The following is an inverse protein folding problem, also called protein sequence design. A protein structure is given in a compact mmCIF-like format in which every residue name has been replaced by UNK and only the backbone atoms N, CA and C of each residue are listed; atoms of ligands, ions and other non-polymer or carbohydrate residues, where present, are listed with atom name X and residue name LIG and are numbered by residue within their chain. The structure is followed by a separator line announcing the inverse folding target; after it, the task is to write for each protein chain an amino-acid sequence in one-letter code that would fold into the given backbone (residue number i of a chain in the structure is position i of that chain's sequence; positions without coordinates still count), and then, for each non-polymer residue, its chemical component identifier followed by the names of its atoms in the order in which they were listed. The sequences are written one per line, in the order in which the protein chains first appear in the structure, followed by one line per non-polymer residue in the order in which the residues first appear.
data_IF_698594278981
#
_entry.id   IF_698594278981
#
_cell.length_a   1.000
_cell.length_b   1.000
_cell.length_c   1.000
_cell.angle_alpha   90.00
_cell.angle_beta   90.00
_cell.angle_gamma   90.00
#
_symmetry.space_group_name_H-M   'P 1'
#
loop_
_entity.id
_entity.type
_entity.pdbx_description
1 polymer ?
#
# COMPACT_ATOMS: atom_id res chain seq x y z
N UNK A 1 -11.05 -16.94 16.16
CA UNK A 1 -10.30 -15.65 16.52
C UNK A 1 -8.91 -16.46 17.62
N UNK A 2 -9.24 -16.71 18.50
CA UNK A 2 -8.27 -16.99 19.64
C UNK A 2 -7.51 -17.97 19.37
N UNK A 3 -7.60 -18.95 19.01
CA UNK A 3 -6.47 -20.44 18.62
C UNK A 3 -5.27 -19.85 18.15
N UNK A 4 -5.09 -18.69 16.94
CA UNK A 4 -4.29 -18.34 15.83
C UNK A 4 -3.14 -17.36 17.07
N UNK A 5 -4.10 -16.59 17.64
CA UNK A 5 -3.41 -16.19 19.05
C UNK A 5 -2.35 -16.28 19.74
N UNK A 6 -3.18 -17.63 20.25
CA UNK A 6 -2.48 -18.66 21.68
C UNK A 6 -1.12 -19.23 20.74
N UNK A 7 -1.25 -20.32 19.42
CA UNK A 7 -0.14 -20.03 18.83
C UNK A 7 1.10 -18.88 18.30
N UNK A 8 0.52 -18.06 18.34
CA UNK A 8 1.63 -17.01 17.84
C UNK A 8 2.46 -16.39 19.17
N UNK A 9 1.63 -16.56 19.96
CA UNK A 9 2.15 -16.00 21.33
C UNK A 9 2.79 -17.04 21.71
N UNK A 10 2.95 -18.32 21.95
CA UNK A 10 4.21 -19.49 21.94
C UNK A 10 5.04 -19.71 20.65
N UNK A 11 4.63 -19.00 19.52
CA UNK A 11 5.89 -18.74 18.38
C UNK A 11 6.88 -17.92 18.96
N UNK A 12 6.32 -16.77 19.61
CA UNK A 12 7.77 -15.85 19.93
C UNK A 12 7.69 -16.23 21.00
N UNK A 13 7.60 -16.58 21.86
CA UNK A 13 8.26 -17.26 23.28
C UNK A 13 9.28 -18.14 23.09
N UNK A 14 9.08 -18.78 21.76
CA UNK A 14 10.37 -20.17 21.27
C UNK A 14 11.66 -19.00 20.50
N UNK A 15 10.89 -17.90 20.12
CA UNK A 15 11.98 -17.11 19.55
C UNK A 15 12.75 -15.60 20.62
N UNK A 16 11.77 -16.34 21.52
CA UNK A 16 12.37 -15.78 22.94
C UNK A 16 12.31 -14.04 23.31
N UNK A 17 11.21 -13.65 22.22
CA UNK A 17 9.95 -12.53 22.33
C UNK A 17 9.18 -12.19 23.42
N UNK A 18 9.07 -11.27 24.64
CA UNK A 18 8.18 -11.51 25.61
C UNK A 18 7.28 -10.53 24.99
N UNK A 19 5.58 -10.31 25.16
CA UNK A 19 5.06 -9.77 24.89
C UNK A 19 3.95 -9.74 26.03
N UNK A 20 3.21 -8.23 26.49
CA UNK A 20 2.46 -8.06 27.21
C UNK A 20 1.16 -7.54 26.56
N UNK A 21 -0.24 -8.19 27.27
CA UNK A 21 -1.15 -8.03 27.69
C UNK A 21 -1.23 -6.74 27.40
N UNK A 22 -2.14 -5.93 26.93
CA UNK A 22 -2.56 -4.46 26.75
C UNK A 22 -4.09 -4.80 27.21
N UNK A 23 -4.96 -3.46 27.76
CA UNK A 23 -6.11 -3.46 27.70
C UNK A 23 -6.65 -2.64 26.81
N UNK A 24 -7.84 -2.94 26.25
CA UNK A 24 -8.64 -2.51 24.99
C UNK A 24 -8.89 -1.01 25.79
N UNK A 25 -9.28 -0.82 26.74
CA UNK A 25 -9.88 0.50 27.28
C UNK A 25 -8.95 1.64 27.16
N UNK A 26 -7.39 1.08 27.47
CA UNK A 26 -6.58 2.31 27.26
C UNK A 26 -6.64 2.77 26.11
N UNK A 27 -6.41 2.07 24.98
CA UNK A 27 -6.54 2.36 23.49
C UNK A 27 -8.13 3.75 23.19
N UNK A 28 -9.55 2.96 23.87
CA UNK A 28 -10.51 3.49 23.24
C UNK A 28 -10.64 4.90 24.39
N UNK A 29 -10.31 5.05 25.16
CA UNK A 29 -10.20 6.03 26.19
C UNK A 29 -10.57 7.51 25.49
N UNK A 30 -9.46 7.84 24.68
CA UNK A 30 -8.94 8.73 23.64
C UNK A 30 -10.28 9.07 22.93
N UNK A 31 -10.80 8.30 22.21
CA UNK A 31 -12.19 8.00 21.45
C UNK A 31 -13.41 8.54 22.31
N UNK A 32 -13.69 8.42 23.68
CA UNK A 32 -14.44 8.53 24.48
C UNK A 32 -14.27 10.14 24.42
N UNK A 33 -13.46 10.67 24.64
CA UNK A 33 -13.06 12.13 24.67
C UNK A 33 -13.58 12.58 23.90
N UNK A 34 -13.58 12.23 22.71
CA UNK A 34 -13.87 13.14 21.26
C UNK A 34 -15.28 13.33 20.76
N UNK A 35 -15.91 11.80 20.93
CA UNK A 35 -17.34 11.50 20.89
C UNK A 35 -18.40 11.89 21.88
N UNK A 36 -19.11 13.03 21.74
CA UNK A 36 -19.82 13.45 23.21
C UNK A 36 -21.07 12.33 22.38
N UNK A 37 -21.33 11.77 21.58
CA UNK A 37 -22.70 11.47 21.55
C UNK A 37 -23.28 9.69 21.48
N UNK A 38 -21.63 8.98 22.19
CA UNK A 38 -21.55 7.76 22.36
C UNK A 38 -21.74 8.02 23.78
N UNK A 39 -22.44 6.80 24.14
CA UNK A 39 -22.54 6.42 25.80
C UNK A 39 -21.69 5.19 26.24
N UNK A 40 -21.08 3.99 25.28
CA UNK A 40 -20.21 3.44 25.68
C UNK A 40 -19.04 3.60 24.75
N UNK A 41 -17.59 3.57 24.92
CA UNK A 41 -16.43 3.12 24.38
C UNK A 41 -16.35 2.24 22.80
N UNK A 42 -17.36 1.13 22.80
CA UNK A 42 -17.73 0.09 22.05
C UNK A 42 -18.54 1.24 20.58
N UNK A 43 -19.83 2.02 21.04
CA UNK A 43 -20.32 2.92 20.49
C UNK A 43 -19.45 3.63 19.95
N UNK A 44 -18.76 4.80 20.53
CA UNK A 44 -17.74 5.51 20.08
C UNK A 44 -16.52 4.83 18.60
N UNK A 45 -16.20 3.76 19.31
CA UNK A 45 -15.74 2.84 18.13
C UNK A 45 -16.30 2.57 16.83
N UNK A 46 -17.85 2.59 17.00
CA UNK A 46 -18.68 2.25 16.08
C UNK A 46 -18.73 3.36 15.16
N UNK A 47 -19.05 4.45 15.87
CA UNK A 47 -19.39 5.44 15.34
C UNK A 47 -18.07 5.96 14.64
N UNK A 48 -17.16 6.15 15.04
CA UNK A 48 -15.96 6.18 13.83
C UNK A 48 -15.74 5.71 13.12
N UNK A 49 -16.30 4.14 13.27
CA UNK A 49 -15.92 3.12 12.10
C UNK A 49 -17.03 3.57 11.11
N UNK A 50 -18.27 3.76 10.92
CA UNK A 50 -19.50 3.69 10.06
C UNK A 50 -18.97 5.44 9.51
N UNK A 51 -18.27 6.79 10.48
CA UNK A 51 -17.93 7.72 9.56
C UNK A 51 -16.82 7.29 8.52
N UNK A 52 -15.73 6.71 8.58
CA UNK A 52 -14.66 6.77 8.17
C UNK A 52 -15.22 6.06 6.59
N UNK A 53 -16.12 4.97 6.96
CA UNK A 53 -16.65 3.69 6.02
C UNK A 53 -17.68 4.81 4.73
N UNK A 54 -18.34 5.91 6.13
CA UNK A 54 -18.88 6.91 4.75
C UNK A 54 -18.34 7.76 3.94
N UNK A 55 -17.30 8.73 4.48
CA UNK A 55 -16.46 9.45 3.95
C UNK A 55 -15.42 8.25 2.54
N UNK A 56 -15.61 7.38 2.64
CA UNK A 56 -14.58 6.23 1.88
C UNK A 56 -15.78 6.05 0.97
N UNK A 57 -16.93 5.68 1.25
CA UNK A 57 -18.35 5.93 0.58
C UNK A 57 -18.48 7.21 -0.73
N UNK A 58 -18.56 8.21 -0.16
CA UNK A 58 -19.33 9.08 -0.90
C UNK A 58 -17.71 9.49 -1.54
N UNK A 59 -16.70 9.10 -1.91
CA UNK A 59 -15.52 9.00 -2.75
C UNK A 59 -15.11 8.02 -3.31
N UNK A 60 -14.95 8.38 -4.99
CA UNK A 60 -14.74 7.52 -5.28
C UNK A 60 -13.07 7.21 -5.75
N UNK A 61 -12.69 8.31 -5.71
CA UNK A 61 -11.24 7.89 -5.59
C UNK A 61 -10.53 7.59 -4.48
N UNK A 62 -11.21 8.19 -3.09
CA UNK A 62 -10.57 7.31 -1.97
C UNK A 62 -10.99 5.92 -1.78
N UNK A 63 -12.30 5.98 -2.38
CA UNK A 63 -12.65 4.30 -2.47
C UNK A 63 -12.16 3.43 -3.10
N UNK A 64 -11.35 3.55 -4.66
CA UNK A 64 -10.11 3.05 -5.70
C UNK A 64 -9.41 2.56 -4.78
N UNK A 65 -9.03 4.22 -3.85
CA UNK A 65 -7.29 4.02 -3.16
C UNK A 65 -7.11 2.96 -1.38
N UNK A 66 -7.93 3.00 -1.30
CA UNK A 66 -8.99 2.03 0.34
C UNK A 66 -8.99 0.75 -0.74
N UNK A 67 -9.40 0.59 -1.51
CA UNK A 67 -9.46 -0.99 -3.08
C UNK A 67 -8.22 -1.72 -2.86
N UNK A 68 -7.17 -0.62 -3.23
CA UNK A 68 -5.89 -0.66 -3.80
C UNK A 68 -4.57 -1.37 -2.46
N UNK A 69 -5.25 -0.47 -1.66
CA UNK A 69 -4.31 -0.70 -0.39
C UNK A 69 -4.50 -2.53 0.26
N UNK A 70 -6.12 -2.46 0.26
CA UNK A 70 -6.37 -3.72 0.48
C UNK A 70 -5.43 -4.99 -0.63
N UNK A 71 -6.07 -4.54 -1.67
CA UNK A 71 -4.90 -5.85 -2.34
C UNK A 71 -3.50 -5.69 -2.42
N UNK A 72 -2.92 -4.88 -2.51
CA UNK A 72 -1.33 -5.13 -1.61
C UNK A 72 -0.87 -5.34 -0.17
N UNK A 73 -2.22 -4.99 0.96
CA UNK A 73 -1.61 -5.53 1.71
C UNK A 73 -1.98 -6.98 1.80
N UNK A 74 -3.30 -7.86 1.27
CA UNK A 74 -3.12 -9.71 0.76
C UNK A 74 -1.78 -10.00 0.10
N UNK A 75 -1.44 -9.38 -0.92
CA UNK A 75 -0.11 -9.50 -1.54
C UNK A 75 0.79 -9.87 -0.53
N UNK A 76 0.90 -8.88 0.38
CA UNK A 76 1.82 -8.98 1.47
C UNK A 76 1.68 -9.99 2.56
N UNK A 77 0.48 -10.23 2.88
CA UNK A 77 -0.23 -11.34 3.88
C UNK A 77 0.15 -13.10 2.76
N UNK A 78 0.18 -12.89 1.35
CA UNK A 78 0.58 -14.10 1.08
C UNK A 78 1.74 -13.98 0.97
N UNK A 79 2.47 -13.97 0.83
CA UNK A 79 4.36 -13.64 1.20
C UNK A 79 4.92 -14.08 2.21
N UNK A 80 3.90 -14.26 3.74
CA UNK A 80 4.91 -14.34 4.94
C UNK A 80 5.83 -15.42 4.83
N UNK A 81 6.82 -16.00 5.79
CA UNK A 81 7.92 -16.68 6.04
C UNK A 81 7.09 -17.98 6.38
N UNK A 82 8.00 -18.93 5.79
CA UNK A 82 7.24 -20.23 5.45
C UNK A 82 6.68 -20.72 7.06
N UNK A 83 7.54 -20.58 7.87
CA UNK A 83 8.05 -20.46 9.79
C UNK A 83 6.25 -20.17 10.03
N UNK A 84 5.68 -18.83 9.59
CA UNK A 84 4.67 -18.10 9.98
C UNK A 84 3.26 -18.60 9.30
N UNK A 85 3.34 -19.07 7.98
CA UNK A 85 2.39 -19.65 7.69
C UNK A 85 1.17 -20.67 8.10
N UNK A 86 1.34 -21.95 8.75
CA UNK A 86 0.87 -22.49 9.82
C UNK A 86 -0.02 -21.68 10.57
N UNK A 87 0.73 -20.73 11.47
CA UNK A 87 -0.24 -19.66 12.18
C UNK A 87 -1.46 -18.50 11.29
N UNK A 88 -0.88 -18.40 9.84
CA UNK A 88 -1.26 -17.26 9.29
C UNK A 88 -1.83 -17.67 7.89
N UNK A 89 -2.65 -18.37 7.83
CA UNK A 89 -3.29 -18.72 6.50
C UNK A 89 -4.46 -18.16 6.30
N UNK A 90 -4.07 -17.90 5.04
CA UNK A 90 -4.85 -16.87 3.64
C UNK A 90 -6.27 -17.50 4.17
N UNK A 91 -5.86 -18.89 4.10
CA UNK A 91 -7.56 -19.45 3.58
C UNK A 91 -8.34 -19.88 4.84
N UNK A 92 -7.63 -19.69 5.89
CA UNK A 92 -8.47 -19.78 7.15
C UNK A 92 -8.63 -18.26 7.26
N UNK A 93 -8.03 -17.12 7.03
CA UNK A 93 -8.47 -16.03 7.18
C UNK A 93 -9.53 -15.61 6.53
N UNK A 94 -10.99 -14.69 7.59
CA UNK A 94 -12.04 -13.97 6.99
C UNK A 94 -11.50 -12.77 6.66
N UNK A 95 -11.75 -12.30 5.26
CA UNK A 95 -10.67 -11.46 4.47
C UNK A 95 -11.78 -9.94 4.65
N UNK A 96 -13.02 -10.46 4.81
CA UNK A 96 -13.88 -9.22 5.07
C UNK A 96 -13.79 -8.26 6.95
N UNK A 97 -13.33 -8.90 7.53
CA UNK A 97 -13.04 -8.52 9.01
C UNK A 97 -11.29 -7.34 8.81
N UNK A 98 -10.52 -7.88 7.43
CA UNK A 98 -9.51 -7.07 7.08
C UNK A 98 -9.68 -5.96 6.41
N UNK A 99 -11.20 -5.77 5.28
CA UNK A 99 -11.77 -5.04 4.46
C UNK A 99 -12.46 -3.78 5.16
N UNK A 100 -12.82 -4.11 6.40
CA UNK A 100 -13.39 -3.38 7.72
C UNK A 100 -12.41 -2.44 8.03
N UNK A 101 -10.97 -3.19 7.84
CA UNK A 101 -10.18 -2.08 8.65
C UNK A 101 -9.87 -0.96 7.80
N UNK A 102 -9.68 -1.35 6.42
CA UNK A 102 -9.69 -0.52 5.24
C UNK A 102 -10.73 0.47 5.25
N UNK A 103 -11.99 0.51 5.91
CA UNK A 103 -13.32 0.96 5.85
C UNK A 103 -14.02 0.46 4.64
N UNK A 104 -13.76 -0.58 4.24
CA UNK A 104 -14.40 -0.67 3.19
C UNK A 104 -16.13 -1.52 3.08
N UNK A 105 -17.11 -1.01 2.81
CA UNK A 105 -18.27 -1.84 2.64
C UNK A 105 -18.44 -3.19 2.00
N UNK A 106 -17.56 -3.02 0.89
CA UNK A 106 -17.96 -4.13 -0.06
C UNK A 106 -17.47 -5.35 0.23
N UNK A 107 -17.82 -6.67 -0.23
CA UNK A 107 -17.12 -7.48 -0.24
C UNK A 107 -15.62 -8.00 -0.77
N UNK A 108 -15.03 -8.56 -0.11
CA UNK A 108 -13.34 -8.36 -0.78
C UNK A 108 -13.75 -9.03 -2.25
N UNK A 109 -14.49 -10.07 -2.36
CA UNK A 109 -14.66 -10.97 -3.86
C UNK A 109 -14.84 -9.83 -5.21
N UNK A 110 -15.71 -8.81 -4.38
CA UNK A 110 -16.02 -7.68 -5.56
C UNK A 110 -14.88 -6.89 -6.36
N UNK A 111 -13.93 -6.29 -5.27
CA UNK A 111 -13.09 -5.39 -5.80
C UNK A 111 -11.43 -5.84 -5.88
N UNK A 112 -11.24 -7.28 -5.34
CA UNK A 112 -9.96 -7.54 -5.74
C UNK A 112 -9.73 -7.73 -7.17
N UNK A 113 -10.96 -8.71 -7.97
CA UNK A 113 -10.81 -8.93 -9.46
C UNK A 113 -10.24 -7.60 -9.88
N UNK A 114 -10.47 -6.86 -9.94
CA UNK A 114 -10.69 -4.82 -10.59
C UNK A 114 -9.37 -4.51 -10.53
N UNK A 115 -8.76 -4.74 -8.86
CA UNK A 115 -7.56 -4.48 -8.61
C UNK A 115 -6.14 -5.11 -8.58
N UNK A 116 -6.48 -6.52 -8.38
CA UNK A 116 -5.64 -7.15 -8.83
C UNK A 116 -5.15 -7.62 -10.63
N UNK A 117 -5.61 -6.86 -11.04
CA UNK A 117 -5.27 -7.18 -12.51
C UNK A 117 -3.42 -6.44 -12.79
N UNK A 118 -3.10 -7.32 -13.64
CA UNK A 118 -1.59 -6.36 -13.98
C UNK A 118 -2.09 -5.83 -15.09
N UNK A 119 -1.22 -4.61 -14.84
CA UNK A 119 -1.38 -3.62 -16.22
C UNK A 119 -0.70 -4.41 -17.33
N UNK A 120 -1.91 -3.68 -18.17
CA UNK A 120 -1.71 -4.39 -19.54
C UNK A 120 -0.25 -4.24 -20.02
N UNK A 121 0.32 -6.09 -20.91
CA UNK A 121 1.50 -5.94 -21.16
C UNK A 121 1.66 -4.28 -22.17
N UNK A 122 2.66 -4.05 -22.14
CA UNK A 122 3.13 -2.72 -23.24
C UNK A 122 3.06 -3.53 -24.35
N UNK A 123 2.29 -2.66 -25.60
CA UNK A 123 2.24 -3.89 -26.53
C UNK A 123 3.28 -4.30 -27.21
N UNK A 124 3.47 -5.02 -27.73
CA UNK A 124 5.14 -5.94 -27.80
C UNK A 124 5.27 -5.57 -29.26
N UNK A 125 4.11 -5.08 -29.84
CA UNK A 125 4.73 -5.33 -31.47
C UNK A 125 4.91 -3.85 -31.57
N UNK A 126 6.30 -4.21 -32.25
CA UNK A 126 7.56 -2.53 -33.19
C UNK A 126 6.78 -1.96 -33.57
N UNK A 127 5.72 -2.39 -34.67
CA UNK A 127 5.18 -1.88 -35.70
C UNK A 127 3.83 -1.03 -35.38
N UNK A 128 3.44 -0.73 -34.08
CA UNK A 128 2.53 0.55 -34.08
C UNK A 128 2.59 1.31 -33.36
N UNK A 129 4.36 1.49 -33.40
CA UNK A 129 5.07 2.63 -33.16
C UNK A 129 4.92 3.60 -34.18
N UNK A 130 3.94 3.66 -35.71
CA UNK A 130 3.82 4.31 -36.51
C UNK A 130 2.74 5.43 -36.13
N UNK A 131 1.71 4.97 -35.59
CA UNK A 131 0.67 6.19 -34.92
C UNK A 131 1.10 6.39 -33.33
N UNK A 132 1.55 6.29 -32.57
CA UNK A 132 2.31 7.15 -31.30
C UNK A 132 2.90 8.46 -31.53
N UNK A 133 2.01 8.81 -31.83
CA UNK A 133 2.45 10.48 -32.13
C UNK A 133 3.54 11.10 -30.83
N UNK A 134 4.57 11.31 -31.64
CA UNK A 134 5.67 11.56 -30.68
C UNK A 134 5.51 12.61 -29.43
N UNK A 135 4.37 14.02 -30.07
CA UNK A 135 3.87 14.60 -28.90
C UNK A 135 2.78 13.81 -27.59
N UNK A 136 2.83 13.07 -28.26
CA UNK A 136 1.62 12.48 -27.39
C UNK A 136 2.09 11.65 -26.45
N UNK A 137 3.00 11.20 -26.50
CA UNK A 137 4.10 10.30 -25.53
C UNK A 137 5.27 11.10 -24.52
N UNK A 138 4.94 12.56 -25.50
CA UNK A 138 6.06 13.44 -24.77
C UNK A 138 5.08 14.05 -23.06
N UNK A 139 3.67 14.49 -24.24
CA UNK A 139 2.67 14.89 -23.15
C UNK A 139 2.32 14.24 -21.66
N UNK A 140 2.27 12.86 -22.46
CA UNK A 140 2.02 11.76 -21.27
C UNK A 140 3.22 11.76 -20.52
N UNK A 141 4.07 11.34 -20.51
CA UNK A 141 5.20 11.68 -19.93
C UNK A 141 5.80 12.91 -18.76
N UNK A 142 5.11 14.02 -19.56
CA UNK A 142 5.07 15.40 -18.95
C UNK A 142 3.71 15.21 -17.61
N UNK A 143 2.88 14.49 -18.00
CA UNK A 143 1.28 14.45 -17.04
C UNK A 143 1.94 13.92 -16.12
N UNK A 144 2.30 12.55 -16.22
CA UNK A 144 2.76 11.78 -15.01
C UNK A 144 4.35 12.53 -14.28
N UNK A 145 5.03 13.14 -14.80
CA UNK A 145 6.05 13.62 -14.13
C UNK A 145 5.55 14.34 -13.17
N UNK A 146 4.34 15.65 -13.42
CA UNK A 146 3.47 16.58 -12.78
C UNK A 146 2.86 16.19 -11.75
N UNK A 147 2.24 14.99 -12.06
CA UNK A 147 1.40 14.18 -10.96
C UNK A 147 2.09 13.37 -9.62
N UNK A 148 3.18 13.42 -9.93
CA UNK A 148 4.65 13.14 -9.21
C UNK A 148 5.65 14.31 -8.62
N UNK A 149 5.11 15.19 -8.59
CA UNK A 149 5.95 16.68 -8.61
C UNK A 149 5.47 18.09 -7.89
N UNK A 150 3.73 17.15 -7.24
CA UNK A 150 3.45 18.65 -6.98
C UNK A 150 3.94 18.09 -4.99
N UNK A 151 5.39 19.43 -4.92
CA UNK A 151 5.60 19.55 -4.06
C UNK A 151 4.22 20.33 -2.72
N UNK A 152 4.23 20.04 -1.76
CA UNK A 152 3.37 20.33 -0.40
C UNK A 152 2.77 21.88 -0.64
N UNK A 153 3.51 22.83 -1.19
CA UNK A 153 3.24 24.15 -1.11
C UNK A 153 2.27 24.36 -2.19
N UNK A 154 1.22 25.07 -1.83
CA UNK A 154 -0.39 25.14 -2.87
C UNK A 154 0.44 26.24 -3.89
N UNK A 155 1.54 26.69 -4.37
CA UNK A 155 1.84 26.90 -5.78
C UNK A 155 1.89 26.61 -7.78
N UNK A 156 0.93 27.14 -8.38
CA UNK A 156 0.78 26.29 -9.48
C UNK A 156 2.51 26.60 -10.25
N UNK A 157 2.93 26.17 -10.43
CA UNK A 157 4.48 26.10 -11.29
C UNK A 157 4.21 26.33 -12.57
N UNK A 158 4.31 27.67 -12.92
CA UNK A 158 3.79 27.72 -14.43
C UNK A 158 4.89 27.45 -15.51
N UNK A 159 4.37 26.88 -16.60
CA UNK A 159 4.95 25.68 -17.71
C UNK A 159 5.49 27.09 -18.71
N UNK A 160 5.43 28.12 -18.52
CA UNK A 160 5.81 29.13 -19.68
C UNK A 160 7.29 29.59 -19.41
N UNK A 161 7.20 30.00 -18.16
CA UNK A 161 9.14 29.96 -17.58
C UNK A 161 10.62 29.28 -18.46
N UNK A 162 11.17 29.79 -19.30
CA UNK A 162 11.60 29.47 -19.96
C UNK A 162 13.55 29.97 -18.63
N UNK A 163 13.73 29.20 -17.97
CA UNK A 163 14.55 28.72 -16.73
C UNK A 163 15.34 27.92 -17.78
N UNK A 164 16.75 28.06 -18.08
CA UNK A 164 17.73 27.41 -18.45
C UNK A 164 18.55 26.81 -17.56
N UNK A 165 17.96 25.62 -16.97
CA UNK A 165 18.28 24.70 -15.79
C UNK A 165 19.33 23.95 -16.15
N UNK A 166 20.69 25.15 -16.51
CA UNK A 166 21.60 24.29 -17.23
C UNK A 166 22.15 23.52 -15.60
N UNK A 167 21.82 23.12 -14.33
CA UNK A 167 22.30 23.02 -13.38
C UNK A 167 22.19 21.49 -13.88
N UNK A 168 20.45 20.86 -13.86
CA UNK A 168 19.67 20.06 -13.92
C UNK A 168 20.23 18.85 -15.13
N UNK A 169 20.89 19.57 -16.51
CA UNK A 169 21.95 18.92 -17.09
C UNK A 169 22.92 18.31 -16.83
N UNK A 170 23.79 18.75 -15.63
CA UNK A 170 24.69 18.52 -14.95
C UNK A 170 25.09 17.24 -13.91
N UNK A 171 24.17 17.02 -14.05
CA UNK A 171 23.67 15.99 -12.41
C UNK A 171 23.53 14.55 -13.35
N UNK A 172 24.25 13.96 -13.18
CA UNK A 172 24.27 12.06 -13.30
C UNK A 172 22.74 11.81 -13.18
N UNK A 173 22.20 11.32 -14.11
CA UNK A 173 20.75 10.92 -14.37
C UNK A 173 20.55 9.25 -13.09
N UNK A 174 20.13 9.75 -12.00
CA UNK A 174 20.17 9.05 -10.49
C UNK A 174 19.84 7.61 -11.26
N UNK A 175 20.61 6.46 -11.34
CA UNK A 175 20.37 5.11 -11.13
C UNK A 175 19.60 4.94 -10.19
N UNK A 176 18.20 4.62 -10.63
CA UNK A 176 17.56 4.27 -9.54
C UNK A 176 18.46 2.57 -9.15
N UNK A 177 18.51 3.10 -7.85
CA UNK A 177 18.92 2.00 -6.79
C UNK A 177 17.74 1.41 -6.49
N UNK A 178 17.41 0.18 -6.95
CA UNK A 178 16.75 -0.65 -6.49
C UNK A 178 17.29 -1.63 -5.36
N UNK A 179 18.29 -0.76 -4.33
CA UNK A 179 18.38 -1.21 -3.00
C UNK A 179 17.22 -1.51 -1.85
N UNK A 180 17.15 -2.58 -1.83
CA UNK A 180 16.28 -2.63 -0.62
C UNK A 180 17.12 -2.80 0.58
N UNK A 181 17.06 -1.64 1.32
CA UNK A 181 17.57 -1.65 2.77
C UNK A 181 17.76 -2.87 3.60
N UNK A 182 17.06 -3.85 3.66
CA UNK A 182 17.42 -5.04 3.60
C UNK A 182 18.22 -6.11 3.07
N UNK A 183 19.18 -5.90 1.82
CA UNK A 183 20.18 -6.63 1.14
C UNK A 183 21.43 -6.22 1.90
N UNK A 184 22.02 -7.38 2.36
CA UNK A 184 22.72 -7.17 3.66
C UNK A 184 24.56 -6.32 2.93
N UNK A 185 24.36 -6.02 1.98
CA UNK A 185 25.76 -5.23 1.58
C UNK A 185 27.03 -6.18 0.98
N UNK A 186 26.94 -7.36 1.29
CA UNK A 186 27.56 -8.72 0.72
C UNK A 186 27.64 -9.06 -1.00
N UNK A 187 28.95 -8.60 -1.88
CA UNK A 187 28.71 -9.05 -3.39
C UNK A 187 28.27 -10.69 -2.99
N UNK A 188 27.55 -10.77 -4.09
CA UNK A 188 27.18 -12.06 -4.30
C UNK A 188 28.24 -12.96 -4.77
N UNK A 189 28.60 -14.16 -4.21
CA UNK A 189 29.75 -14.74 -4.63
C UNK A 189 29.20 -15.13 -6.80
N UNK A 190 30.48 -14.29 -7.43
CA UNK A 190 30.23 -15.28 -8.72
C UNK A 190 30.26 -16.16 -8.88
N UNK A 191 29.01 -17.17 -9.70
CA UNK A 191 29.22 -18.48 -10.04
C UNK A 191 30.37 -18.94 -11.31
N UNK A 192 31.18 -19.64 -10.72
CA UNK A 192 31.81 -19.84 -12.17
C UNK A 192 31.62 -20.82 -13.15
N UNK A 193 31.46 -20.72 -14.24
CA UNK A 193 30.60 -21.03 -15.38
C UNK A 193 31.79 -22.53 -15.42
N UNK A 194 31.13 -23.50 -15.22
CA UNK A 194 31.66 -24.70 -16.17
C UNK A 194 32.18 -24.57 -17.03
N UNK A 195 33.39 -25.32 -17.75
CA UNK A 195 34.05 -25.28 -18.90
C UNK A 195 33.40 -27.09 -19.15
#
# INVERSE_FOLDING_TARGET
KKRRHAQFVRFLEDKRIRISQVDMDDYLKALTEHDDEANTMQEAASNLQHKCQELIADDKEMHSKACKAFVSWTKFYAAFPKELKPIFNIKNAHMGHFAKSFALKDQPKTFTKKHSEPKPAPPTNRLTYTERDPEKIKQEKRAKKRMFSTTVTNEVRNPNRQQSNKLVKMLPASRALTTSEFDSGLPSLKKRKKA
#
